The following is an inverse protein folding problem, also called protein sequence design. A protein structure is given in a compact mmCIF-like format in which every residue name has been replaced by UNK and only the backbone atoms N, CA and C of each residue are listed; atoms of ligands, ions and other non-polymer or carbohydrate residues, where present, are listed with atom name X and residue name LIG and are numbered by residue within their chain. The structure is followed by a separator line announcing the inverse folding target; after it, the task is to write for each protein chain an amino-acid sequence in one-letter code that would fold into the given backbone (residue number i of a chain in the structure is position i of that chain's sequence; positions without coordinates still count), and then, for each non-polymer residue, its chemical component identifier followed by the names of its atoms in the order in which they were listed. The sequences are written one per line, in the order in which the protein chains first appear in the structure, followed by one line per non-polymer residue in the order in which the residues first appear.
data_IF_408017732216
#
_entry.id   IF_408017732216
#
_cell.length_a   1.000
_cell.length_b   1.000
_cell.length_c   1.000
_cell.angle_alpha   90.00
_cell.angle_beta   90.00
_cell.angle_gamma   90.00
#
_symmetry.space_group_name_H-M   'P 1'
#
loop_
_entity.id
_entity.type
_entity.pdbx_description
1 polymer ?
#
# COMPACT_ATOMS: atom_id res chain seq x y z
N UNK A 1 -18.15 6.04 25.80
CA UNK A 1 -16.44 7.60 25.65
C UNK A 1 -16.06 6.21 24.89
N UNK A 2 -16.39 5.97 23.29
CA UNK A 2 -15.99 4.84 22.50
C UNK A 2 -15.25 6.03 21.47
N UNK A 3 -14.32 6.34 22.18
CA UNK A 3 -13.41 7.24 21.50
C UNK A 3 -12.72 6.31 20.21
N UNK A 4 -13.14 6.64 19.09
CA UNK A 4 -12.88 5.60 17.46
C UNK A 4 -11.61 5.95 17.28
N UNK A 5 -10.49 5.89 17.90
CA UNK A 5 -8.99 6.17 17.27
C UNK A 5 -9.00 6.39 15.71
N UNK A 6 -8.88 7.77 15.41
CA UNK A 6 -8.72 7.80 13.91
C UNK A 6 -7.64 7.17 13.29
N UNK A 7 -7.41 6.34 12.27
CA UNK A 7 -6.42 5.65 11.26
C UNK A 7 -5.40 7.01 10.56
N UNK A 8 -4.73 7.75 11.67
CA UNK A 8 -4.11 8.96 10.66
C UNK A 8 -2.22 8.53 10.46
N UNK A 9 -1.94 7.75 11.45
CA UNK A 9 -0.69 7.24 11.15
C UNK A 9 -0.40 6.44 10.17
N UNK A 10 0.54 6.38 9.50
CA UNK A 10 1.13 5.31 8.90
C UNK A 10 1.61 4.10 9.60
N UNK A 11 1.44 3.05 8.84
CA UNK A 11 1.39 1.78 9.48
C UNK A 11 3.13 1.96 9.60
N UNK A 12 3.89 1.23 11.09
CA UNK A 12 4.92 0.25 11.24
C UNK A 12 5.37 -0.20 10.12
N UNK A 13 6.47 0.37 9.19
CA UNK A 13 7.44 -0.08 7.77
C UNK A 13 7.51 -1.22 8.44
N UNK A 14 8.18 -2.26 9.65
CA UNK A 14 8.65 -3.27 10.00
C UNK A 14 7.55 -4.31 10.29
N UNK A 15 6.22 -3.83 10.91
CA UNK A 15 5.28 -4.50 10.98
C UNK A 15 4.71 -4.90 9.94
N UNK A 16 4.31 -4.35 8.82
CA UNK A 16 4.07 -4.70 7.25
C UNK A 16 4.71 -5.48 6.34
N UNK A 17 5.91 -5.25 6.75
CA UNK A 17 7.20 -5.91 6.31
C UNK A 17 6.90 -7.72 6.87
N UNK A 18 7.13 -7.46 8.06
CA UNK A 18 6.86 -8.94 9.21
C UNK A 18 5.43 -9.65 7.97
N UNK A 19 4.69 -9.14 8.34
CA UNK A 19 2.97 -9.50 7.94
C UNK A 19 3.45 -9.90 6.59
N UNK A 20 3.90 -9.21 5.14
CA UNK A 20 3.41 -9.57 3.91
C UNK A 20 4.70 -10.67 3.19
N UNK A 21 5.92 -10.95 4.15
CA UNK A 21 7.53 -11.46 3.46
C UNK A 21 7.14 -12.76 3.47
N UNK A 22 7.15 -13.44 2.41
CA UNK A 22 7.69 -14.81 1.89
C UNK A 22 8.50 -15.41 2.86
N UNK A 23 9.84 -14.96 3.02
CA UNK A 23 11.18 -15.56 3.63
C UNK A 23 11.26 -14.29 4.43
N UNK A 24 11.89 -14.86 5.25
CA UNK A 24 12.80 -14.26 6.89
C UNK A 24 13.51 -12.82 6.75
N UNK A 25 13.84 -12.66 5.11
CA UNK A 25 15.12 -11.97 4.63
C UNK A 25 14.45 -10.92 3.89
N UNK A 26 12.92 -11.54 3.55
CA UNK A 26 12.14 -10.68 2.43
C UNK A 26 11.95 -9.38 2.78
N UNK A 27 11.99 -8.29 2.02
CA UNK A 27 12.22 -7.19 1.79
C UNK A 27 11.37 -6.18 0.13
N UNK A 28 11.41 -7.56 -0.52
CA UNK A 28 11.67 -6.83 -1.54
C UNK A 28 10.54 -7.28 -2.73
N UNK A 29 10.01 -8.53 -2.19
CA UNK A 29 8.81 -9.19 -2.81
C UNK A 29 7.55 -8.18 -3.48
N UNK A 30 6.88 -8.84 -4.68
CA UNK A 30 5.78 -8.14 -5.33
C UNK A 30 4.62 -7.62 -3.70
N UNK A 31 4.55 -8.60 -2.95
CA UNK A 31 3.53 -8.05 -1.58
C UNK A 31 4.23 -7.77 -0.88
N UNK A 32 5.23 -7.36 -0.34
CA UNK A 32 5.86 -6.69 0.53
C UNK A 32 5.75 -5.15 -0.08
N UNK A 33 5.91 -5.03 -1.20
CA UNK A 33 6.13 -3.43 -2.26
C UNK A 33 5.00 -3.10 -1.96
N UNK A 34 4.02 -3.99 -2.57
CA UNK A 34 2.52 -3.76 -2.77
C UNK A 34 2.07 -2.84 -1.66
N UNK A 35 1.67 -4.18 -0.47
CA UNK A 35 1.34 -3.51 0.68
C UNK A 35 2.00 -2.04 1.30
N UNK A 36 3.61 -1.80 1.30
CA UNK A 36 3.91 -1.21 1.66
C UNK A 36 3.46 0.52 0.94
N UNK A 37 3.69 0.29 -0.25
CA UNK A 37 2.89 1.39 -1.01
C UNK A 37 1.49 1.67 -0.83
N UNK A 38 0.35 0.75 -0.63
CA UNK A 38 -0.73 1.00 -0.26
C UNK A 38 -0.58 1.43 1.01
N UNK A 39 -0.29 1.44 2.42
CA UNK A 39 -0.19 2.02 3.37
C UNK A 39 0.05 3.69 3.35
N UNK A 40 1.23 3.65 1.97
CA UNK A 40 2.12 5.23 1.88
C UNK A 40 0.61 5.81 1.48
N UNK A 41 -0.15 5.30 0.13
CA UNK A 41 -0.85 5.39 -0.44
C UNK A 41 -2.72 6.29 0.33
N UNK A 42 -2.82 5.21 1.33
CA UNK A 42 -3.94 5.80 1.98
C UNK A 42 -3.41 6.94 2.73
N UNK A 43 -2.19 6.83 3.65
CA UNK A 43 -1.91 8.15 4.36
C UNK A 43 -1.93 9.37 3.83
N UNK A 44 -0.69 9.00 2.26
CA UNK A 44 -0.97 10.60 1.52
C UNK A 44 -2.39 10.74 0.95
N UNK A 45 -3.17 10.10 0.68
CA UNK A 45 -4.43 10.74 0.47
C UNK A 45 -5.74 11.29 1.55
N UNK A 46 -5.41 10.85 3.11
CA UNK A 46 -6.17 11.50 4.01
C UNK A 46 -5.28 12.68 4.28
N UNK A 47 -3.96 12.83 4.20
CA UNK A 47 -3.30 14.27 4.07
C UNK A 47 -4.14 15.32 3.37
N UNK A 48 -3.52 15.18 2.02
CA UNK A 48 -4.25 15.43 0.85
C UNK A 48 -5.40 15.89 1.06
N UNK A 49 -7.00 15.16 1.43
CA UNK A 49 -8.14 15.59 1.94
C UNK A 49 -8.07 17.11 3.02
N UNK A 50 -7.07 17.52 3.26
CA UNK A 50 -7.08 18.36 4.45
C UNK A 50 -5.99 19.23 3.73
N UNK A 51 -4.92 18.76 3.04
CA UNK A 51 -4.56 19.59 1.95
C UNK A 51 -4.67 20.06 0.36
N UNK A 52 -5.65 20.35 0.47
CA UNK A 52 -5.65 20.37 -0.96
C UNK A 52 -5.38 21.30 -1.98
N UNK A 53 -4.34 21.86 -1.63
CA UNK A 53 -3.40 22.56 -2.60
C UNK A 53 -2.38 22.21 -2.60
N UNK A 54 -1.83 21.49 -2.37
CA UNK A 54 -0.83 20.35 -2.53
C UNK A 54 -0.61 19.64 -3.10
N UNK A 55 -0.33 20.33 -4.58
CA UNK A 55 0.17 19.40 -6.03
C UNK A 55 1.43 18.97 -5.75
N UNK A 56 2.41 19.22 -5.25
CA UNK A 56 3.91 18.80 -4.98
C UNK A 56 3.30 17.22 -4.13
N UNK A 57 3.02 16.96 -3.50
CA UNK A 57 2.55 15.87 -2.60
C UNK A 57 1.07 15.02 -3.71
N UNK A 58 0.32 15.12 -4.32
CA UNK A 58 -0.68 14.62 -5.24
C UNK A 58 0.36 13.86 -6.44
N UNK A 59 1.64 14.86 -6.67
CA UNK A 59 2.36 14.40 -7.66
C UNK A 59 2.94 13.14 -7.43
N UNK A 60 3.88 12.88 -6.07
CA UNK A 60 4.14 12.08 -5.70
C UNK A 60 3.22 10.79 -5.09
N UNK A 61 1.70 11.32 -4.61
CA UNK A 61 1.10 10.20 -4.59
C UNK A 61 0.42 9.35 -5.98
N UNK A 62 0.72 10.38 -7.14
CA UNK A 62 0.20 9.50 -8.20
C UNK A 62 1.55 8.54 -9.08
N UNK A 63 2.89 8.71 -8.57
CA UNK A 63 3.74 8.17 -8.77
C UNK A 63 4.06 6.70 -8.12
N UNK A 64 3.52 6.88 -6.75
CA UNK A 64 3.02 5.70 -6.08
C UNK A 64 2.20 4.93 -6.58
N UNK A 65 1.09 5.54 -6.44
CA UNK A 65 -0.15 4.30 -7.22
C UNK A 65 0.21 4.09 -8.69
N UNK A 66 1.24 4.18 -9.78
CA UNK A 66 1.66 3.98 -10.35
C UNK A 66 2.59 2.97 -10.84
N UNK A 67 4.00 3.00 -9.47
CA UNK A 67 4.20 2.07 -9.22
C UNK A 67 3.42 0.81 -8.65
N UNK A 68 2.79 0.72 -7.56
CA UNK A 68 2.13 -0.22 -7.24
C UNK A 68 1.06 -1.21 -8.18
N UNK A 69 0.55 -0.26 -9.21
CA UNK A 69 0.04 -0.89 -10.54
C UNK A 69 1.14 -1.72 -11.21
N UNK A 70 2.20 -1.02 -11.12
CA UNK A 70 3.23 -1.98 -11.96
C UNK A 70 3.62 -3.62 -11.44
N UNK A 71 3.63 -3.36 -9.63
CA UNK A 71 4.05 -4.61 -9.03
C UNK A 71 2.60 -5.64 -9.32
N UNK A 72 1.07 -4.91 -9.30
CA UNK A 72 0.35 -5.99 -9.05
C UNK A 72 -0.20 -6.35 -10.18
N UNK A 73 0.21 -5.89 -12.04
CA UNK A 73 0.37 -6.20 -12.96
C UNK A 73 1.50 -7.45 -13.33
N UNK A 74 2.56 -7.23 -12.48
CA UNK A 74 3.76 -8.14 -13.04
C UNK A 74 2.76 -9.53 -11.48
N UNK A 75 2.62 -9.22 -10.66
CA UNK A 75 2.44 -10.36 -9.31
C UNK A 75 0.85 -11.26 -10.64
N UNK A 76 0.31 -10.51 -11.08
CA UNK A 76 -1.02 -10.89 -11.77
C UNK A 76 -0.36 -12.04 -13.07
N UNK A 77 0.81 -11.57 -13.94
CA UNK A 77 1.28 -12.31 -14.93
C UNK A 77 2.02 -13.46 -14.63
N UNK A 78 2.53 -13.69 -13.48
CA UNK A 78 3.28 -14.77 -12.83
C UNK A 78 2.57 -15.21 -12.29
N UNK A 79 1.84 -14.96 -11.33
CA UNK A 79 0.89 -16.24 -10.57
C UNK A 79 -0.72 -15.13 -9.96
N UNK A 80 -1.21 -15.91 -10.53
CA UNK A 80 -2.86 -15.40 -10.37
C UNK A 80 -3.27 -15.39 -9.24
N UNK A 81 -3.17 -16.60 -7.99
CA UNK A 81 -3.55 -17.19 -7.24
C UNK A 81 -3.40 -16.03 -6.15
N UNK A 82 -1.63 -15.71 -5.93
CA UNK A 82 -0.74 -14.85 -4.71
C UNK A 82 -1.73 -13.60 -5.29
N UNK A 83 -1.82 -13.45 -6.22
CA UNK A 83 -2.42 -11.81 -6.97
C UNK A 83 -3.88 -11.86 -6.38
N UNK A 84 -4.52 -12.66 -6.83
CA UNK A 84 -6.06 -12.65 -5.70
C UNK A 84 -6.27 -12.92 -4.44
N UNK A 85 -5.30 -13.52 -3.72
CA UNK A 85 -5.31 -13.79 -2.48
C UNK A 85 -5.13 -11.42 -1.78
N UNK A 86 -3.69 -11.71 -2.44
CA UNK A 86 -3.04 -9.74 -1.97
C UNK A 86 -4.32 -8.58 -2.21
N UNK A 87 -4.57 -8.97 -3.07
CA UNK A 87 -5.84 -7.98 -3.41
C UNK A 87 -6.77 -7.90 -2.56
N UNK A 88 -7.34 -9.17 -2.22
CA UNK A 88 -8.45 -9.31 -1.01
C UNK A 88 -8.11 -9.38 0.07
N UNK A 89 -6.61 -9.52 0.67
CA UNK A 89 -6.44 -9.15 2.27
C UNK A 89 -6.26 -7.83 2.14
N UNK A 90 -5.52 -7.25 0.86
CA UNK A 90 -5.17 -5.20 1.26
C UNK A 90 -6.63 -4.68 0.85
N UNK A 91 -7.63 -4.88 0.42
CA UNK A 91 -9.17 -4.39 0.18
C UNK A 91 -8.89 -3.75 -1.43
N UNK A 92 -8.08 -3.96 -2.17
CA UNK A 92 -7.66 -3.08 -3.05
C UNK A 92 -8.75 -3.74 -4.39
N UNK A 93 -9.68 -2.83 -4.94
CA UNK A 93 -10.42 -2.56 -5.83
C UNK A 93 -9.86 -2.73 -7.48
N UNK A 94 -9.95 -3.20 -8.38
CA UNK A 94 -10.41 -3.27 -9.56
C UNK A 94 -11.27 -2.46 -10.32
#
# INVERSE_FOLDING_TARGET
MSHQMSKTGLPDKNETIEKYRVHESDTGSPEVQIALLSDRINHLTEHLKVHKKDHHSRRGLLMLVGRRRRFLDYLKQNDIERYRSLITELGLRR
#
